data_IF_379735667490
#
_entry.id   IF_379735667490
#
_cell.length_a   1.000
_cell.length_b   1.000
_cell.length_c   1.000
_cell.angle_alpha   90.00
_cell.angle_beta   90.00
_cell.angle_gamma   90.00
#
_symmetry.space_group_name_H-M   'P 1'
#
loop_
_entity.id
_entity.type
_entity.pdbx_description
1 polymer ?
#
# COMPACT_ATOMS: atom_id res chain seq x y z
N UNK A 1 6.41 2.44 15.31
CA UNK A 1 6.16 0.75 14.57
C UNK A 1 5.17 0.37 14.15
N UNK A 2 4.42 0.31 12.71
CA UNK A 2 3.29 0.14 12.22
C UNK A 2 2.38 -1.40 12.18
N UNK A 3 1.21 -1.36 11.99
CA UNK A 3 0.52 -2.76 11.62
C UNK A 3 0.56 -3.19 10.62
N UNK A 4 0.21 -4.46 9.96
CA UNK A 4 0.23 -4.32 8.64
C UNK A 4 -1.76 -4.61 8.73
N UNK A 5 -2.11 -4.05 7.47
CA UNK A 5 -3.76 -3.31 7.73
C UNK A 5 -4.67 -5.03 7.43
N UNK A 6 -3.91 -5.68 6.91
CA UNK A 6 -4.69 -6.85 6.38
C UNK A 6 -4.45 -7.79 7.89
N UNK A 7 -3.58 -8.46 8.66
CA UNK A 7 -3.43 -9.44 9.38
C UNK A 7 -2.66 -8.68 10.94
N UNK A 8 -2.92 -7.59 11.01
CA UNK A 8 -2.41 -6.80 12.17
C UNK A 8 -0.92 -7.42 12.65
N UNK A 9 -0.06 -8.04 11.70
CA UNK A 9 1.66 -8.38 12.45
C UNK A 9 2.79 -6.89 12.64
N UNK A 10 3.31 -6.88 13.16
CA UNK A 10 4.44 -5.67 12.94
C UNK A 10 4.55 -5.77 12.38
N UNK A 11 5.01 -4.21 11.50
CA UNK A 11 5.77 -4.66 10.65
C UNK A 11 6.62 -2.74 10.61
N UNK A 12 8.10 -2.77 9.92
CA UNK A 12 8.53 -1.00 10.34
C UNK A 12 7.66 -0.51 9.97
N UNK A 13 7.94 1.21 10.59
CA UNK A 13 7.23 2.35 10.24
C UNK A 13 7.00 2.64 8.65
N UNK A 14 8.52 2.47 7.81
CA UNK A 14 8.59 2.72 6.42
C UNK A 14 8.12 1.68 5.51
N UNK A 15 6.98 0.62 6.10
CA UNK A 15 6.72 -0.16 5.28
C UNK A 15 4.69 -0.17 5.46
N UNK A 16 4.52 -0.50 4.10
CA UNK A 16 2.53 -0.45 4.40
C UNK A 16 2.33 -1.60 4.63
N UNK A 17 2.81 -2.81 4.84
CA UNK A 17 1.86 -4.14 4.98
C UNK A 17 2.94 -4.96 4.98
N UNK A 18 2.65 -5.97 5.50
CA UNK A 18 4.14 -7.16 6.00
C UNK A 18 4.28 -7.52 4.14
N UNK A 19 5.30 -8.33 4.03
CA UNK A 19 5.95 -8.68 2.48
C UNK A 19 5.05 -9.49 1.95
N UNK A 20 4.67 -10.82 2.54
CA UNK A 20 3.31 -11.08 1.91
C UNK A 20 2.25 -10.86 1.35
N UNK A 21 1.89 -9.92 2.35
CA UNK A 21 0.37 -9.06 1.62
C UNK A 21 0.65 -8.45 0.48
N UNK A 22 1.88 -7.66 0.54
CA UNK A 22 2.33 -6.63 -0.43
C UNK A 22 2.51 -7.31 -1.80
N UNK A 23 3.12 -8.93 -1.90
CA UNK A 23 3.14 -9.53 -3.00
C UNK A 23 1.62 -9.46 -3.82
N UNK A 24 0.59 -10.18 -3.14
CA UNK A 24 -0.84 -10.16 -3.54
C UNK A 24 -1.21 -8.75 -4.39
N UNK A 25 -0.72 -7.44 -4.01
CA UNK A 25 -1.06 -6.26 -4.22
C UNK A 25 -1.17 -5.94 -5.76
N UNK A 26 -1.67 -5.96 -6.54
CA UNK A 26 -1.50 -5.92 -8.40
C UNK A 26 -0.41 -4.92 -8.71
N UNK A 27 0.68 -5.15 -9.50
CA UNK A 27 1.45 -4.72 -9.78
C UNK A 27 1.19 -3.39 -10.34
N UNK A 28 0.35 -2.63 -10.54
CA UNK A 28 -0.60 -1.23 -11.12
C UNK A 28 0.16 -0.52 -9.91
N UNK A 29 -1.04 -1.02 -8.92
CA UNK A 29 -0.94 -0.52 -7.64
C UNK A 29 0.22 -0.72 -6.87
N UNK A 30 1.21 -1.29 -7.09
CA UNK A 30 2.51 -1.73 -6.42
C UNK A 30 3.38 -0.18 -7.00
N UNK A 31 3.20 -0.05 -8.62
CA UNK A 31 3.97 1.09 -9.06
C UNK A 31 3.33 2.43 -8.44
N UNK A 32 2.55 2.42 -8.47
CA UNK A 32 1.40 3.69 -8.27
C UNK A 32 1.60 4.40 -6.44
N UNK A 33 1.75 3.22 -5.59
CA UNK A 33 1.77 3.85 -4.25
C UNK A 33 3.72 3.93 -4.10
N UNK A 34 4.55 3.16 -4.74
CA UNK A 34 6.16 3.21 -5.00
C UNK A 34 6.25 4.57 -6.09
N UNK A 35 5.56 4.83 -6.99
CA UNK A 35 5.87 6.40 -7.67
C UNK A 35 5.50 7.19 -6.47
N UNK A 36 4.28 7.31 -6.21
CA UNK A 36 3.35 8.69 -5.66
C UNK A 36 4.76 9.11 -4.15
N UNK A 37 5.07 7.85 -3.87
CA UNK A 37 5.95 7.83 -2.53
C UNK A 37 7.83 8.45 -2.52
N UNK A 38 7.56 7.76 -3.56
CA UNK A 38 8.97 8.41 -4.11
C UNK A 38 8.99 10.11 -4.34
N UNK A 39 7.77 10.53 -5.25
CA UNK A 39 7.48 11.82 -5.71
C UNK A 39 7.43 12.69 -4.24
N UNK A 40 6.68 12.31 -3.00
CA UNK A 40 6.79 11.99 -1.88
C UNK A 40 7.69 12.73 -1.28
N UNK A 41 9.00 12.25 -1.15
CA UNK A 41 9.93 12.21 -0.82
C UNK A 41 10.74 13.16 -1.57
N UNK A 42 11.24 13.35 -2.48
CA UNK A 42 11.63 14.09 -3.15
C UNK A 42 11.66 14.83 -4.34
N UNK A 43 10.19 15.27 -4.28
CA UNK A 43 9.39 16.13 -4.90
C UNK A 43 10.10 18.07 -4.81
N UNK A 44 10.84 18.16 -5.91
CA UNK A 44 11.28 19.83 -5.64
C UNK A 44 10.17 20.44 -4.59
N UNK A 45 8.73 20.88 -5.71
CA UNK A 45 7.63 21.52 -5.15
C UNK A 45 7.32 21.15 -4.11
N UNK A 46 6.56 22.38 -3.10
CA UNK A 46 5.86 22.05 -2.07
C UNK A 46 4.39 21.61 -2.29
N UNK A 47 3.86 22.24 -3.37
CA UNK A 47 2.72 21.86 -3.79
C UNK A 47 2.58 20.48 -4.38
N UNK A 48 3.55 20.37 -5.03
CA UNK A 48 3.42 18.95 -5.89
C UNK A 48 3.88 17.60 -4.89
N UNK A 49 4.76 17.87 -3.76
CA UNK A 49 4.73 17.38 -2.80
C UNK A 49 3.28 17.23 -1.77
N UNK A 50 2.49 17.84 -1.88
CA UNK A 50 1.02 17.93 -1.24
C UNK A 50 0.49 17.21 -1.90
N UNK A 51 -0.16 17.45 -3.44
CA UNK A 51 -0.50 16.49 -4.21
C UNK A 51 0.15 14.88 -4.59
N UNK A 52 1.20 14.28 -3.96
CA UNK A 52 1.56 13.16 -4.26
C UNK A 52 1.46 12.66 -2.82
N UNK A 53 1.49 13.32 -1.51
CA UNK A 53 0.57 12.94 -0.63
C UNK A 53 -0.70 11.94 -0.45
N UNK A 54 -1.65 13.36 -1.00
CA UNK A 54 -3.44 12.98 -1.49
C UNK A 54 -2.86 11.41 -2.08
N UNK A 55 -2.40 11.58 -3.38
CA UNK A 55 -2.25 10.32 -4.61
C UNK A 55 -1.71 9.00 -4.21
N UNK A 56 -0.48 9.64 -3.06
CA UNK A 56 -0.11 8.17 -2.00
C UNK A 56 -0.97 7.65 -1.04
N UNK A 57 -1.96 8.12 -0.56
CA UNK A 57 -2.93 7.85 0.43
C UNK A 57 -4.19 6.97 -0.18
N UNK A 58 -4.59 7.58 -1.37
CA UNK A 58 -5.94 7.13 -2.49
C UNK A 58 -4.63 5.55 -2.92
N UNK A 59 -3.47 5.52 -3.68
CA UNK A 59 -2.93 4.54 -4.36
C UNK A 59 -2.62 2.98 -2.97
N UNK A 60 -2.23 3.60 -1.36
CA UNK A 60 -2.66 3.18 -0.30
C UNK A 60 -3.35 2.55 -0.12
N UNK A 61 -4.73 3.14 -0.12
CA UNK A 61 -6.07 2.93 0.72
C UNK A 61 -6.74 1.77 -0.36
N UNK A 62 -5.97 1.78 -2.07
CA UNK A 62 -6.49 1.14 -3.21
C UNK A 62 -5.27 -0.34 -2.96
N UNK A 63 -4.68 -0.13 -2.65
CA UNK A 63 -3.47 -1.24 -2.62
C UNK A 63 -4.44 -2.32 -0.85
N UNK A 64 -4.50 -1.73 -0.16
CA UNK A 64 -5.01 -1.93 0.97
C UNK A 64 -6.18 -3.11 0.57
N UNK A 65 -7.48 -2.44 0.26
CA UNK A 65 -8.82 -2.96 -0.06
C UNK A 65 -8.60 -4.24 -1.34
N UNK A 66 -7.54 -4.25 -2.21
CA UNK A 66 -7.69 -5.02 -3.55
C UNK A 66 -6.74 -6.22 -2.77
N UNK A 67 -5.89 -6.30 -1.85
CA UNK A 67 -5.06 -7.22 -1.02
C UNK A 67 -6.43 -7.90 -0.09
N UNK A 68 -7.11 -6.93 0.80
CA UNK A 68 -8.54 -7.82 1.28
C UNK A 68 -9.13 -8.41 0.87
N UNK A 69 -9.67 -7.80 -0.75
CA UNK A 69 -10.48 -8.88 -1.63
C UNK A 69 -10.02 -10.28 -1.44
N UNK A 70 -8.79 -10.27 -2.24
CA UNK A 70 -7.74 -11.54 -2.66
C UNK A 70 -7.70 -12.12 -1.28
N UNK A 71 -7.43 -11.87 -0.03
CA UNK A 71 -7.61 -12.87 1.14
C UNK A 71 -8.50 -13.01 1.82
N UNK A 72 -9.41 -12.55 1.35
CA UNK A 72 -10.90 -13.03 1.57
C UNK A 72 -11.40 -14.55 0.87
N UNK A 73 -11.16 -13.95 -0.47
CA UNK A 73 -11.33 -14.80 -1.35
C UNK A 73 -10.40 -16.56 -1.43
N UNK A 74 -8.73 -16.34 -0.71
CA UNK A 74 -8.16 -17.68 -0.59
C UNK A 74 -8.41 -18.10 0.49
N UNK A 75 -9.55 -17.07 1.20
CA UNK A 75 -10.25 -18.05 2.84
C UNK A 75 -11.29 -19.30 1.98
N UNK A 76 -11.91 -18.46 1.31
CA UNK A 76 -13.21 -19.10 0.32
C UNK A 76 -12.64 -20.26 -0.10
N UNK A 77 -12.17 -20.35 -1.07
CA UNK A 77 -11.82 -21.19 -2.49
C UNK A 77 -10.99 -22.41 -0.95
N UNK A 78 -10.88 -22.74 -0.03
CA UNK A 78 -10.18 -23.65 0.53
C UNK A 78 -11.07 -24.47 1.11
N UNK A 79 -12.61 -24.63 1.04
CA UNK A 79 -13.64 -25.06 1.61
C UNK A 79 -13.90 -26.59 0.52
#
# INVERSE_FOLDING_TARGET
MNRCPVCAAKIPEYKLMCWPHWRLVPELLQDQVLGTWKTMLRGANPSIRRLAREEYRKARDAAIAAVRERATEDTQAGL
#
